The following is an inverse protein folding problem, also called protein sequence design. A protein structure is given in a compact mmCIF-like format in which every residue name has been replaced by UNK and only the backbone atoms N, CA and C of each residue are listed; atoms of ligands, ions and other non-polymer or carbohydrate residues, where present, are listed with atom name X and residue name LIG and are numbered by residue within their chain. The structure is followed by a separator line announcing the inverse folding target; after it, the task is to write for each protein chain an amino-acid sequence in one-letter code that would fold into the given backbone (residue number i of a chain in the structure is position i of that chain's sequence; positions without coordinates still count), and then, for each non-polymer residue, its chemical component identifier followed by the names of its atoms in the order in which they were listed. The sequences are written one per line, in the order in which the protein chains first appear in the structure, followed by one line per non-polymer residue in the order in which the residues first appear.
data_IF_899585258205
#
_entry.id   IF_899585258205
#
_cell.length_a   1.000
_cell.length_b   1.000
_cell.length_c   1.000
_cell.angle_alpha   90.00
_cell.angle_beta   90.00
_cell.angle_gamma   90.00
#
_symmetry.space_group_name_H-M   'P 1'
#
loop_
_entity.id
_entity.type
_entity.pdbx_description
1 polymer ?
#
# COMPACT_ATOMS: atom_id res chain seq x y z
N UNK A 1 18.81 1.86 -24.50
CA UNK A 1 18.23 1.10 -23.39
C UNK A 1 17.16 1.65 -23.52
N UNK A 2 16.22 0.26 -23.05
CA UNK A 2 14.26 0.45 -22.98
C UNK A 2 14.30 0.02 -21.55
N UNK A 3 14.00 1.08 -20.93
CA UNK A 3 13.39 0.53 -18.98
C UNK A 3 12.24 0.38 -19.05
N UNK A 4 11.44 -0.03 -18.82
CA UNK A 4 10.23 -0.57 -18.27
C UNK A 4 9.97 -0.51 -16.60
N UNK A 5 8.87 0.06 -17.02
CA UNK A 5 8.55 0.24 -15.01
C UNK A 5 7.12 0.06 -14.39
N UNK A 6 6.68 -1.19 -14.03
CA UNK A 6 5.57 -1.22 -13.72
C UNK A 6 4.70 -1.37 -12.52
N UNK A 7 4.00 -0.18 -13.07
CA UNK A 7 3.58 0.17 -11.04
C UNK A 7 3.69 2.24 -11.19
N UNK A 8 2.70 2.76 -10.96
CA UNK A 8 3.40 4.39 -10.57
C UNK A 8 3.04 4.39 -9.71
N UNK A 9 3.26 4.11 -8.33
CA UNK A 9 3.19 4.58 -7.18
C UNK A 9 4.79 5.28 -6.93
N UNK A 10 5.08 5.54 -5.80
CA UNK A 10 6.41 6.54 -5.06
C UNK A 10 7.32 5.78 -5.89
N UNK A 11 7.69 4.12 -6.06
CA UNK A 11 9.12 3.47 -6.40
C UNK A 11 8.99 3.73 -7.75
N UNK A 12 8.03 3.57 -8.40
CA UNK A 12 8.28 3.50 -10.00
C UNK A 12 8.63 5.29 -10.58
N UNK A 13 8.22 6.04 -9.43
CA UNK A 13 7.99 7.47 -10.34
C UNK A 13 9.49 7.79 -9.82
N UNK A 14 10.22 7.36 -8.77
CA UNK A 14 11.41 7.79 -8.37
C UNK A 14 12.29 6.98 -8.80
N UNK A 15 12.12 5.88 -9.45
CA UNK A 15 12.99 5.26 -10.37
C UNK A 15 13.09 5.78 -11.45
N UNK A 16 11.87 6.38 -12.33
CA UNK A 16 11.90 6.52 -13.34
C UNK A 16 12.69 7.86 -13.55
N UNK A 17 12.31 8.70 -12.77
CA UNK A 17 13.17 10.09 -12.48
C UNK A 17 14.52 9.70 -12.56
N UNK A 18 15.14 9.12 -11.37
CA UNK A 18 16.64 8.57 -11.02
C UNK A 18 17.04 8.08 -12.52
N UNK A 19 16.53 7.28 -13.09
CA UNK A 19 16.93 6.57 -14.43
C UNK A 19 17.61 7.96 -15.44
N UNK A 20 16.33 8.92 -15.53
CA UNK A 20 16.55 10.07 -16.67
C UNK A 20 17.59 10.60 -16.37
N UNK A 21 17.75 10.89 -15.12
CA UNK A 21 18.77 11.67 -14.76
C UNK A 21 20.36 11.10 -14.68
N UNK A 22 20.42 9.82 -15.10
CA UNK A 22 21.53 9.08 -15.54
C UNK A 22 21.54 8.96 -16.53
N UNK A 23 20.56 7.94 -17.28
CA UNK A 23 20.44 8.06 -18.86
C UNK A 23 19.87 8.88 -19.76
N UNK A 24 20.06 10.24 -20.23
CA UNK A 24 19.94 10.78 -21.05
C UNK A 24 19.04 10.44 -22.49
N UNK A 25 19.28 9.49 -22.81
CA UNK A 25 18.41 9.55 -24.03
C UNK A 25 17.97 7.85 -24.00
N UNK A 26 17.78 7.03 -22.99
CA UNK A 26 17.10 6.17 -22.60
C UNK A 26 15.94 6.50 -23.28
N UNK A 27 14.83 5.09 -23.67
CA UNK A 27 13.58 5.32 -23.03
C UNK A 27 12.86 4.51 -22.06
N UNK A 28 11.82 5.41 -21.51
CA UNK A 28 11.55 5.20 -20.15
C UNK A 28 9.99 4.89 -20.31
N UNK A 29 9.22 3.87 -20.24
CA UNK A 29 8.16 3.56 -19.74
C UNK A 29 7.34 3.16 -18.42
N UNK A 30 6.48 4.20 -18.05
CA UNK A 30 6.18 3.76 -16.74
C UNK A 30 4.50 3.65 -16.90
N UNK A 31 4.30 2.36 -16.01
CA UNK A 31 3.06 1.54 -16.86
C UNK A 31 1.95 1.51 -14.79
N UNK A 32 1.36 2.45 -14.93
CA UNK A 32 0.46 2.46 -14.00
C UNK A 32 -0.91 2.23 -14.01
N UNK A 33 -1.80 1.08 -13.22
CA UNK A 33 -2.75 0.63 -13.16
C UNK A 33 -4.54 0.97 -13.24
N UNK A 34 -3.64 2.15 -12.93
CA UNK A 34 -4.78 3.51 -12.09
C UNK A 34 -5.19 4.72 -12.84
N UNK A 35 -6.14 5.28 -13.47
CA UNK A 35 -6.77 6.22 -14.41
C UNK A 35 -6.07 7.75 -14.05
N UNK A 36 -5.50 7.66 -12.70
CA UNK A 36 -5.01 9.04 -11.76
C UNK A 36 -3.91 9.53 -12.12
N UNK A 37 -3.07 10.51 -12.25
CA UNK A 37 -1.43 10.71 -12.14
C UNK A 37 -0.72 10.19 -10.27
N UNK A 38 0.18 9.98 -10.55
CA UNK A 38 0.94 9.18 -9.33
C UNK A 38 0.56 10.75 -8.27
N UNK A 39 0.23 9.50 -6.96
CA UNK A 39 -0.34 10.83 -5.83
C UNK A 39 0.46 10.23 -4.12
N UNK A 40 0.17 10.78 -3.65
CA UNK A 40 0.74 10.21 -2.18
C UNK A 40 -0.10 9.62 -1.29
N UNK A 41 0.19 8.20 -1.55
CA UNK A 41 -1.17 7.42 -0.49
C UNK A 41 -0.91 7.66 0.52
N UNK A 42 0.16 7.78 1.26
CA UNK A 42 0.10 7.94 2.78
C UNK A 42 -1.17 8.81 3.38
N UNK A 43 -1.48 9.92 2.45
CA UNK A 43 -2.08 11.00 2.68
C UNK A 43 -3.53 10.94 2.42
N UNK A 44 -4.15 9.39 2.50
CA UNK A 44 -4.99 8.71 1.76
C UNK A 44 -6.47 9.21 2.51
N UNK A 45 -6.57 8.69 4.01
CA UNK A 45 -7.16 9.07 4.83
C UNK A 45 -7.19 10.53 5.06
N UNK A 46 -5.83 11.46 5.29
CA UNK A 46 -6.53 12.47 5.44
C UNK A 46 -7.13 13.62 4.39
N UNK A 47 -6.82 13.03 3.12
CA UNK A 47 -7.93 13.21 1.80
C UNK A 47 -9.10 12.56 2.38
N UNK A 48 -9.34 12.14 2.84
CA UNK A 48 -10.81 11.11 2.56
C UNK A 48 -11.89 12.17 4.05
N UNK A 49 -10.90 12.31 5.36
CA UNK A 49 -11.53 13.09 5.95
C UNK A 49 -11.33 14.56 5.74
N UNK A 50 -10.81 15.16 4.35
CA UNK A 50 -11.16 16.95 4.38
C UNK A 50 -10.18 17.59 4.53
N UNK A 51 -8.88 16.93 5.17
CA UNK A 51 -7.73 17.34 5.87
C UNK A 51 -6.56 18.29 4.85
N UNK A 52 -7.06 17.66 3.51
CA UNK A 52 -5.79 17.88 2.68
C UNK A 52 -7.06 18.21 1.34
N UNK A 53 -6.36 19.41 0.46
CA UNK A 53 -6.92 19.67 -0.94
C UNK A 53 -6.26 18.72 -1.77
N UNK A 54 -6.92 18.62 -3.63
CA UNK A 54 -6.66 17.08 -4.47
C UNK A 54 -4.83 17.94 -4.69
N UNK A 55 -4.92 19.22 -5.03
CA UNK A 55 -3.68 19.69 -5.42
C UNK A 55 -2.11 18.89 -4.54
N UNK A 56 -2.51 18.64 -2.89
CA UNK A 56 -1.84 18.19 -2.35
C UNK A 56 -1.42 16.88 -2.30
N UNK A 57 -2.45 15.89 -3.02
CA UNK A 57 -2.58 14.66 -3.02
C UNK A 57 -1.09 14.02 -4.35
N UNK A 58 -0.88 14.91 -5.29
CA UNK A 58 -0.33 14.27 -6.67
C UNK A 58 1.25 14.22 -6.27
N UNK A 59 2.19 13.47 -7.12
CA UNK A 59 3.71 13.57 -6.03
C UNK A 59 4.17 14.59 -8.10
N UNK A 60 3.59 14.34 -8.92
CA UNK A 60 3.72 14.98 -9.97
C UNK A 60 3.26 16.09 -10.48
N UNK A 61 3.78 17.51 -11.35
CA UNK A 61 2.95 18.33 -11.73
C UNK A 61 2.52 18.25 -13.01
N UNK A 62 1.31 18.08 -13.77
CA UNK A 62 0.82 18.05 -15.22
C UNK A 62 2.20 17.59 -16.56
N UNK A 63 2.87 18.47 -16.25
CA UNK A 63 3.91 18.47 -17.17
C UNK A 63 5.25 17.52 -16.72
N UNK A 64 5.02 16.84 -15.47
CA UNK A 64 6.36 16.35 -15.38
C UNK A 64 6.57 15.21 -15.83
N UNK A 65 6.10 13.95 -16.53
CA UNK A 65 6.37 13.11 -17.77
C UNK A 65 6.75 13.73 -18.80
N UNK A 66 6.52 14.97 -19.60
CA UNK A 66 6.82 15.13 -20.46
C UNK A 66 8.12 16.23 -20.07
N UNK A 67 8.62 16.79 -19.30
CA UNK A 67 9.61 17.57 -18.87
C UNK A 67 11.05 16.62 -18.60
N UNK A 68 10.58 14.90 -18.53
CA UNK A 68 11.24 13.80 -18.26
C UNK A 68 11.19 13.01 -19.19
N UNK A 69 10.58 13.64 -20.53
CA UNK A 69 10.36 12.39 -21.68
C UNK A 69 10.19 10.72 -21.26
N UNK A 70 9.07 10.86 -19.74
CA UNK A 70 9.11 9.38 -19.43
C UNK A 70 7.32 9.37 -20.72
N UNK A 71 7.08 7.92 -20.69
CA UNK A 71 6.02 7.40 -21.75
C UNK A 71 5.06 7.37 -20.47
N UNK A 72 4.66 7.94 -19.31
CA UNK A 72 3.49 7.59 -18.37
C UNK A 72 2.27 6.87 -19.39
N UNK A 73 2.09 5.50 -18.74
CA UNK A 73 0.47 4.46 -19.31
C UNK A 73 -0.20 4.53 -18.05
N UNK A 74 -0.78 5.60 -18.16
CA UNK A 74 -2.48 5.07 -16.87
C UNK A 74 -3.29 4.65 -17.42
N UNK A 75 -4.02 3.76 -16.33
CA UNK A 75 -5.19 3.02 -16.53
C UNK A 75 -4.64 1.53 -17.04
N UNK A 76 -3.63 1.10 -16.72
CA UNK A 76 -3.37 -0.07 -18.05
C UNK A 76 -2.71 -1.55 -17.20
N UNK A 77 -2.71 -2.26 -17.57
CA UNK A 77 -2.71 -3.66 -16.82
C UNK A 77 -1.57 -4.85 -17.05
N UNK A 78 -0.43 -5.33 -16.82
CA UNK A 78 0.22 -6.35 -16.95
C UNK A 78 -0.17 -7.65 -17.19
N UNK A 79 -0.51 -7.93 -18.20
CA UNK A 79 -1.34 -8.99 -18.04
C UNK A 79 -0.17 -10.30 -17.52
N UNK A 80 0.88 -10.55 -18.37
CA UNK A 80 1.86 -11.22 -18.24
C UNK A 80 3.54 -11.00 -18.59
N UNK A 81 4.08 -11.34 -18.35
CA UNK A 81 6.02 -11.30 -18.56
C UNK A 81 6.20 -12.50 -19.46
N UNK A 82 6.88 -12.35 -20.59
CA UNK A 82 8.29 -13.51 -20.77
C UNK A 82 9.37 -12.87 -20.78
N UNK A 83 9.82 -13.65 -19.67
CA UNK A 83 11.30 -13.15 -19.59
C UNK A 83 12.54 -13.55 -20.56
N UNK A 84 11.78 -14.85 -21.58
CA UNK A 84 12.75 -15.65 -22.40
C UNK A 84 12.93 -14.06 -23.57
N UNK A 85 11.84 -13.68 -23.83
CA UNK A 85 11.74 -12.77 -25.02
C UNK A 85 12.06 -11.45 -24.28
N UNK A 86 12.12 -10.79 -23.13
CA UNK A 86 12.42 -9.89 -22.86
C UNK A 86 10.86 -9.15 -22.90
N UNK A 87 9.58 -9.12 -22.84
CA UNK A 87 8.32 -8.90 -23.16
C UNK A 87 7.41 -8.83 -22.24
N UNK A 88 6.30 -7.84 -21.94
CA UNK A 88 5.36 -7.61 -21.06
C UNK A 88 4.15 -7.78 -22.20
N UNK A 89 3.33 -8.25 -21.76
CA UNK A 89 1.96 -8.31 -22.30
C UNK A 89 0.43 -7.70 -21.16
N UNK A 90 0.11 -6.09 -22.09
CA UNK A 90 -0.97 -5.77 -21.56
C UNK A 90 -2.32 -6.37 -21.88
N UNK A 91 -3.26 -6.42 -20.94
CA UNK A 91 -4.50 -6.59 -20.75
C UNK A 91 -4.77 -6.80 -22.32
N UNK A 92 -4.83 -6.00 -23.03
CA UNK A 92 -5.50 -5.45 -24.26
C UNK A 92 -4.62 -5.96 -25.34
N UNK A 93 -4.03 -7.11 -25.28
CA UNK A 93 -2.73 -7.64 -25.77
C UNK A 93 -1.56 -6.78 -26.40
N UNK A 94 -1.49 -6.00 -26.20
CA UNK A 94 -0.12 -5.16 -26.74
C UNK A 94 1.15 -5.67 -26.25
N UNK A 95 1.86 -5.92 -27.10
CA UNK A 95 3.28 -6.67 -26.41
C UNK A 95 4.56 -5.20 -26.40
N UNK A 96 5.24 -5.23 -24.65
CA UNK A 96 6.22 -3.86 -24.95
C UNK A 96 7.17 -4.68 -24.33
N UNK A 97 8.21 -4.72 -25.60
CA UNK A 97 10.00 -5.02 -24.84
C UNK A 97 10.54 -4.50 -24.05
N UNK A 98 11.38 -4.94 -23.73
CA UNK A 98 12.39 -4.41 -22.33
C UNK A 98 14.01 -4.86 -22.49
N UNK A 99 14.40 -3.81 -22.48
CA UNK A 99 15.97 -4.14 -21.83
C UNK A 99 16.18 -4.30 -20.15
N UNK A 100 15.60 -3.41 -19.75
CA UNK A 100 15.36 -3.24 -18.15
C UNK A 100 14.14 -3.21 -17.90
N UNK A 101 13.54 -4.43 -16.98
CA UNK A 101 12.34 -4.23 -16.08
C UNK A 101 12.36 -4.25 -15.00
N UNK A 102 11.66 -3.27 -14.51
CA UNK A 102 11.04 -3.02 -12.80
C UNK A 102 9.90 -3.63 -12.48
N UNK A 103 9.45 -4.09 -11.56
CA UNK A 103 8.12 -4.38 -10.63
C UNK A 103 7.92 -3.40 -9.56
N UNK A 104 7.25 -2.61 -9.36
CA UNK A 104 6.52 -1.47 -8.72
C UNK A 104 5.69 -1.63 -8.06
N UNK A 105 4.94 -3.07 -8.38
CA UNK A 105 3.38 -3.02 -7.98
C UNK A 105 2.45 -3.12 -6.96
N UNK A 106 3.49 -2.29 -5.78
CA UNK A 106 3.10 -2.36 -4.29
C UNK A 106 2.16 -3.43 -3.55
N UNK A 107 1.25 -3.19 -2.87
CA UNK A 107 0.32 -4.18 -2.31
C UNK A 107 -0.58 -3.53 -1.58
N UNK A 108 -1.58 -4.31 -0.80
CA UNK A 108 -2.60 -3.74 -0.53
C UNK A 108 -3.06 -4.70 1.01
N UNK A 109 -3.98 -4.10 2.13
CA UNK A 109 -4.77 -4.52 2.86
C UNK A 109 -5.68 -5.83 2.51
N UNK A 110 -5.49 -6.81 2.77
CA UNK A 110 -6.84 -7.90 2.41
C UNK A 110 -6.76 -8.53 3.95
N UNK A 111 -7.97 -9.39 3.50
CA UNK A 111 -8.70 -10.09 4.71
C UNK A 111 -8.40 -11.39 4.62
N UNK A 112 -8.52 -12.05 5.88
CA UNK A 112 -8.04 -14.08 5.85
C UNK A 112 -9.39 -14.46 5.31
N UNK A 113 -9.14 -15.42 5.48
CA UNK A 113 -9.98 -16.50 5.20
C UNK A 113 -11.51 -16.46 5.62
N UNK A 114 -11.64 -16.57 7.00
CA UNK A 114 -12.74 -15.92 7.82
C UNK A 114 -13.79 -14.38 7.03
N UNK A 115 -13.41 -13.63 6.86
CA UNK A 115 -14.06 -12.77 6.00
C UNK A 115 -14.00 -12.22 4.43
N UNK A 116 -12.68 -13.66 4.04
CA UNK A 116 -12.72 -13.31 2.29
C UNK A 116 -14.08 -13.68 1.50
N UNK A 117 -15.21 -14.45 2.02
CA UNK A 117 -16.66 -14.23 1.42
C UNK A 117 -17.51 -13.30 1.84
N UNK A 118 -16.99 -12.23 2.46
CA UNK A 118 -17.89 -11.03 2.85
C UNK A 118 -17.06 -9.51 1.89
N UNK A 119 -15.82 -10.09 1.62
CA UNK A 119 -15.14 -9.06 0.53
C UNK A 119 -16.12 -7.79 0.04
N UNK A 120 -17.05 -7.57 -0.30
CA UNK A 120 -18.19 -7.45 -1.10
C UNK A 120 -18.83 -6.23 0.06
N UNK A 121 -18.95 -6.33 1.26
CA UNK A 121 -19.18 -5.85 2.25
C UNK A 121 -17.96 -4.73 2.99
N UNK A 122 -17.03 -5.32 2.80
CA UNK A 122 -15.74 -4.10 3.15
C UNK A 122 -15.21 -3.94 2.50
N UNK A 123 -15.01 -2.46 3.23
CA UNK A 123 -14.70 -1.42 2.19
C UNK A 123 -13.22 -1.13 1.99
N UNK A 124 -13.05 -1.14 1.05
CA UNK A 124 -10.81 -1.09 0.76
C UNK A 124 -10.80 1.22 0.62
N UNK A 125 -9.62 1.12 1.13
CA UNK A 125 -9.61 2.40 1.22
C UNK A 125 -7.80 2.59 0.83
N UNK A 126 -8.00 1.77 0.19
CA UNK A 126 -6.03 1.45 -0.28
C UNK A 126 -5.46 2.20 -1.59
N UNK A 127 -6.35 2.49 -2.49
CA UNK A 127 -6.61 3.77 -3.84
C UNK A 127 -6.96 4.80 -3.86
N UNK A 128 -6.95 5.66 -4.55
CA UNK A 128 -7.66 7.02 -4.94
C UNK A 128 -9.14 6.91 -5.51
N UNK A 129 -9.26 5.82 -6.27
CA UNK A 129 -10.26 5.30 -6.14
C UNK A 129 -11.54 4.54 -5.06
N UNK A 130 -11.15 4.39 -4.06
CA UNK A 130 -11.52 3.64 -2.94
C UNK A 130 -11.63 4.47 -1.90
N UNK A 131 -10.38 5.78 -2.14
CA UNK A 131 -11.31 6.95 -1.59
C UNK A 131 -12.36 8.03 -2.07
N UNK A 132 -12.24 8.20 -3.06
CA UNK A 132 -13.35 8.95 -3.93
C UNK A 132 -14.51 8.11 -3.61
N UNK A 133 -14.88 7.15 -3.90
CA UNK A 133 -16.46 6.28 -3.36
C UNK A 133 -16.89 6.19 -2.21
N UNK A 134 -15.72 6.18 -1.12
CA UNK A 134 -16.09 6.26 0.29
C UNK A 134 -16.35 7.66 0.68
N UNK A 135 -15.79 8.95 -0.05
CA UNK A 135 -15.74 10.19 0.24
C UNK A 135 -17.18 10.71 -0.50
N UNK A 136 -17.70 9.87 -1.06
CA UNK A 136 -19.03 10.10 -2.11
C UNK A 136 -20.09 9.54 -0.81
N UNK A 137 -20.45 8.36 -0.05
CA UNK A 137 -21.29 7.67 0.60
C UNK A 137 -20.82 8.55 2.23
N UNK A 138 -19.60 8.89 2.34
CA UNK A 138 -19.30 9.53 3.91
C UNK A 138 -20.03 10.47 4.39
N UNK A 139 -21.05 11.67 3.99
CA UNK A 139 -22.27 12.51 4.59
C UNK A 139 -23.16 11.64 5.11
N UNK A 140 -23.72 10.35 4.82
CA UNK A 140 -24.75 9.75 5.03
C UNK A 140 -24.94 8.49 5.92
N UNK A 141 -22.76 7.97 6.07
CA UNK A 141 -22.67 7.62 7.05
C UNK A 141 -22.20 7.84 8.13
N UNK A 142 -23.15 7.24 10.13
CA UNK A 142 -23.12 7.39 10.90
C UNK A 142 -22.53 6.83 11.40
N UNK A 143 -22.47 5.40 11.76
CA UNK A 143 -21.29 4.57 12.12
C UNK A 143 -21.04 3.67 11.19
N UNK A 144 -19.31 3.08 11.85
CA UNK A 144 -18.47 2.45 11.44
C UNK A 144 -17.92 1.65 12.40
N UNK A 145 -18.19 0.31 11.57
CA UNK A 145 -17.25 -1.01 11.95
C UNK A 145 -16.30 -1.27 11.47
N UNK A 146 -15.42 -0.90 12.16
CA UNK A 146 -13.48 -1.10 11.92
C UNK A 146 -13.24 -2.54 12.79
N UNK A 147 -11.92 -3.44 11.87
CA UNK A 147 -11.08 -4.24 12.33
C UNK A 147 -9.79 -4.54 11.77
N UNK A 148 -8.87 -4.56 12.73
CA UNK A 148 -7.37 -4.59 12.27
C UNK A 148 -6.38 -3.73 13.09
N UNK A 149 -5.73 -4.46 12.99
CA UNK A 149 -4.33 -4.07 14.40
C UNK A 149 -3.39 -3.24 13.75
N UNK A 150 -3.39 -2.77 12.11
CA UNK A 150 -2.94 -1.94 11.19
C UNK A 150 -2.30 -0.25 12.33
N UNK A 151 -1.65 0.34 11.60
CA UNK A 151 -1.28 1.71 11.28
C UNK A 151 -2.16 2.67 10.25
N UNK A 152 -2.51 2.16 9.49
CA UNK A 152 -3.55 2.78 8.73
C UNK A 152 -5.64 2.40 9.26
N UNK A 153 -5.43 1.92 10.15
CA UNK A 153 -6.77 1.47 10.59
C UNK A 153 -6.79 2.77 11.87
N UNK A 154 -5.65 2.83 12.63
CA UNK A 154 -5.30 3.49 13.65
C UNK A 154 -5.72 4.81 12.94
N UNK A 155 -5.50 5.02 11.66
CA UNK A 155 -4.91 6.64 11.33
C UNK A 155 -6.85 6.94 10.91
N UNK A 156 -7.59 6.20 9.89
CA UNK A 156 -8.34 5.86 9.93
C UNK A 156 -9.59 5.98 10.74
N UNK A 157 -9.66 5.32 11.69
CA UNK A 157 -10.51 5.89 12.98
C UNK A 157 -10.51 7.14 13.83
N UNK A 158 -9.31 7.77 13.72
CA UNK A 158 -9.03 8.77 14.16
C UNK A 158 -9.55 9.73 13.25
N UNK A 159 -9.03 9.52 11.94
CA UNK A 159 -9.76 10.24 11.07
C UNK A 159 -11.28 10.85 10.67
N UNK A 160 -12.34 9.30 10.89
CA UNK A 160 -13.56 9.25 10.99
C UNK A 160 -13.85 9.86 12.14
N UNK A 161 -13.26 9.59 13.28
CA UNK A 161 -13.93 10.28 14.71
C UNK A 161 -13.95 11.81 14.37
N UNK A 162 -12.91 12.23 13.64
CA UNK A 162 -12.73 13.35 13.82
C UNK A 162 -13.91 14.37 12.89
N UNK A 163 -14.71 13.55 11.92
CA UNK A 163 -15.55 13.72 11.21
C UNK A 163 -17.21 13.34 12.22
N UNK A 164 -17.01 13.09 13.56
CA UNK A 164 -17.95 12.68 14.20
C UNK A 164 -18.92 11.78 13.85
N UNK A 165 -18.31 10.31 13.21
CA UNK A 165 -18.61 9.38 12.85
C UNK A 165 -18.18 8.23 14.45
N UNK A 166 -20.01 7.70 14.46
CA UNK A 166 -19.37 6.64 15.69
C UNK A 166 -18.97 5.70 14.87
N UNK A 167 -17.97 4.49 15.79
CA UNK A 167 -16.46 3.76 15.78
C UNK A 167 -16.91 2.67 16.70
N UNK A 168 -16.86 1.52 16.04
CA UNK A 168 -17.40 0.56 16.58
C UNK A 168 -16.11 -0.25 16.31
N UNK A 169 -14.74 -0.43 17.16
CA UNK A 169 -13.52 -1.33 16.73
C UNK A 169 -13.82 -2.58 17.30
N UNK A 170 -13.06 -3.63 16.59
CA UNK A 170 -13.41 -5.17 17.24
C UNK A 170 -11.79 -5.27 17.05
N UNK A 171 -11.03 -5.59 17.90
CA UNK A 171 -9.30 -6.39 17.91
C UNK A 171 -9.76 -7.68 18.48
N UNK A 172 -8.65 -8.38 18.20
CA UNK A 172 -8.30 -9.73 18.81
C UNK A 172 -7.50 -9.90 19.96
N UNK A 173 -7.00 -8.97 20.10
CA UNK A 173 -5.82 -8.56 21.39
C UNK A 173 -6.50 -8.21 22.51
N UNK A 174 -6.00 -8.49 23.99
CA UNK A 174 -6.72 -8.17 25.56
C UNK A 174 -6.93 -6.38 25.30
N UNK A 175 -5.96 -5.66 24.62
CA UNK A 175 -6.17 -3.97 24.62
C UNK A 175 -5.92 -4.02 22.98
N UNK A 176 -7.04 -2.89 22.92
CA UNK A 176 -6.15 -2.38 21.43
C UNK A 176 -4.94 -1.52 21.56
N UNK A 177 -4.00 -2.47 20.21
CA UNK A 177 -2.85 -1.77 20.51
C UNK A 177 -2.53 -1.87 18.63
N UNK A 178 -1.12 -0.91 18.50
CA UNK A 178 -0.78 -0.87 17.36
C UNK A 178 0.77 -1.24 17.36
N UNK A 179 1.76 -1.31 16.50
CA UNK A 179 2.61 -1.71 16.00
C UNK A 179 3.87 -0.05 16.28
N UNK A 180 3.59 0.27 17.21
CA UNK A 180 4.56 1.69 17.47
C UNK A 180 5.24 1.56 18.62
N UNK A 181 6.86 1.97 18.47
CA UNK A 181 8.53 1.90 19.06
C UNK A 181 8.21 2.70 20.36
N UNK A 182 8.49 1.95 21.46
CA UNK A 182 8.81 2.65 22.93
C UNK A 182 8.41 4.03 22.76
N UNK A 183 6.67 4.09 23.15
CA UNK A 183 6.47 5.49 23.54
C UNK A 183 5.37 5.32 24.21
N UNK A 184 5.29 6.23 25.31
CA UNK A 184 4.27 6.02 26.35
C UNK A 184 2.97 6.17 25.86
N UNK A 185 2.70 7.25 24.72
CA UNK A 185 1.45 6.61 23.79
C UNK A 185 1.22 5.37 23.29
N UNK A 186 2.05 4.62 23.22
CA UNK A 186 2.00 3.05 22.59
C UNK A 186 0.70 2.61 23.64
N UNK A 187 1.27 2.72 24.87
CA UNK A 187 0.92 1.98 26.37
C UNK A 187 -0.32 2.94 26.68
N UNK A 188 -1.01 4.14 25.91
CA UNK A 188 -2.00 4.69 26.67
C UNK A 188 -2.94 4.40 25.60
N UNK A 189 -2.53 3.78 24.14
CA UNK A 189 -3.53 4.28 22.76
C UNK A 189 -5.02 3.76 23.10
N UNK A 190 -4.87 2.43 23.87
CA UNK A 190 -6.16 2.28 24.14
C UNK A 190 -6.89 2.95 25.11
N UNK A 191 -6.37 3.84 26.23
CA UNK A 191 -7.23 5.01 26.56
C UNK A 191 -7.59 6.09 26.00
N UNK A 192 -6.70 6.43 24.98
CA UNK A 192 -6.65 7.29 24.34
C UNK A 192 -8.28 6.88 22.97
N UNK A 193 -7.72 5.98 22.58
CA UNK A 193 -9.21 5.70 21.80
C UNK A 193 -10.84 5.69 22.19
N UNK A 194 -10.38 5.00 23.76
CA UNK A 194 -11.71 5.11 24.74
C UNK A 194 -11.99 6.15 24.95
N UNK A 195 -11.34 7.17 24.92
CA UNK A 195 -11.74 9.10 25.05
C UNK A 195 -11.64 9.65 24.19
N UNK A 196 -11.60 9.42 22.98
CA UNK A 196 -12.08 9.65 21.58
C UNK A 196 -13.52 9.34 21.69
N UNK A 197 -14.18 8.24 22.76
CA UNK A 197 -15.48 7.56 22.16
C UNK A 197 -15.64 6.84 20.94
N UNK A 198 -14.32 6.11 20.93
CA UNK A 198 -14.49 4.99 20.16
C UNK A 198 -14.62 3.62 21.36
N UNK A 199 -16.17 2.76 20.55
CA UNK A 199 -16.57 1.69 21.34
C UNK A 199 -15.55 0.93 21.21
N UNK A 200 -14.57 -0.20 21.73
CA UNK A 200 -13.89 -0.93 21.50
C UNK A 200 -14.24 -2.51 22.02
N UNK A 201 -14.16 -3.72 21.49
CA UNK A 201 -14.68 -4.38 21.46
C UNK A 201 -13.16 -5.55 21.72
N UNK A 202 -12.58 -5.93 22.62
CA UNK A 202 -11.48 -6.76 22.40
C UNK A 202 -11.56 -8.35 22.97
N UNK A 203 -10.56 -8.73 22.72
CA UNK A 203 -10.58 -10.26 22.50
C UNK A 203 -11.49 -10.74 21.47
N UNK A 204 -11.72 -10.27 20.58
CA UNK A 204 -13.19 -10.87 19.70
C UNK A 204 -12.67 -10.83 18.05
N UNK A 205 -13.54 -11.01 17.49
CA UNK A 205 -13.19 -10.99 15.79
C UNK A 205 -14.52 -10.68 15.04
N UNK A 206 -14.82 -9.93 13.76
CA UNK A 206 -15.96 -10.47 12.89
C UNK A 206 -15.65 -12.06 12.40
N UNK A 207 -16.74 -12.75 12.31
CA UNK A 207 -17.02 -14.28 11.65
C UNK A 207 -18.44 -13.76 10.46
N UNK A 208 -19.12 -12.99 10.42
CA UNK A 208 -20.26 -12.82 9.57
C UNK A 208 -20.61 -11.49 9.23
N UNK A 209 -20.80 -11.20 7.72
CA UNK A 209 -21.58 -9.75 7.39
C UNK A 209 -22.68 -10.49 7.11
N UNK A 210 -23.31 -9.45 6.89
CA UNK A 210 -24.58 -9.73 6.18
C UNK A 210 -24.82 -7.82 5.64
N UNK A 211 -25.63 -7.48 4.79
CA UNK A 211 -26.38 -6.58 4.40
C UNK A 211 -27.91 -6.67 4.11
N UNK A 212 -28.45 -5.86 5.57
CA UNK A 212 -29.54 -5.73 6.46
C UNK A 212 -30.41 -4.48 6.04
N UNK A 213 -30.97 -4.19 4.78
CA UNK A 213 -31.74 -3.15 4.43
C UNK A 213 -30.41 -2.22 3.55
N UNK A 214 -30.76 -0.62 4.61
CA UNK A 214 -29.67 0.43 3.84
C UNK A 214 -28.21 0.19 5.10
N UNK A 215 -28.62 -0.95 5.69
CA UNK A 215 -27.08 -1.31 6.89
C UNK A 215 -26.52 -2.40 7.04
N UNK A 216 -25.07 -2.67 7.34
CA UNK A 216 -24.41 -3.71 7.68
C UNK A 216 -24.78 -4.15 8.92
N UNK A 217 -25.03 -5.83 8.96
CA UNK A 217 -24.78 -6.15 10.41
C UNK A 217 -23.35 -7.07 10.60
N UNK A 218 -22.60 -7.30 11.53
CA UNK A 218 -21.47 -7.97 11.30
C UNK A 218 -21.82 -8.97 12.74
N UNK A 219 -21.80 -10.29 12.74
CA UNK A 219 -21.69 -11.05 14.24
C UNK A 219 -20.01 -11.24 14.49
N UNK A 220 -19.31 -10.69 15.76
CA UNK A 220 -18.11 -11.28 16.13
C UNK A 220 -18.60 -13.19 17.30
N UNK A 221 -16.87 -13.45 16.60
CA UNK A 221 -17.10 -14.75 17.79
C UNK A 221 -17.37 -15.03 18.41
N UNK A 222 -17.48 -14.18 19.83
CA UNK A 222 -18.23 -14.27 20.90
C UNK A 222 -20.07 -13.67 20.77
N UNK A 223 -20.65 -13.59 19.71
CA UNK A 223 -21.70 -13.67 19.71
C UNK A 223 -22.32 -12.08 19.99
N UNK A 224 -21.53 -11.06 19.39
CA UNK A 224 -21.71 -9.69 19.48
C UNK A 224 -22.64 -9.55 18.07
N UNK A 225 -23.64 -9.11 18.28
CA UNK A 225 -24.40 -8.13 16.58
C UNK A 225 -23.77 -6.97 17.20
N UNK A 226 -23.43 -6.27 16.04
CA UNK A 226 -22.80 -5.18 15.59
C UNK A 226 -23.80 -4.61 14.55
N UNK A 227 -24.43 -3.46 14.31
CA UNK A 227 -24.79 -2.82 13.15
C UNK A 227 -24.08 -1.26 13.15
N UNK A 228 -24.17 -1.64 11.28
CA UNK A 228 -23.20 -0.29 11.43
C UNK A 228 -23.57 -0.07 9.78
N UNK A 229 -23.30 1.51 8.85
CA UNK A 229 -23.31 1.77 7.64
C UNK A 229 -22.44 1.34 6.37
N UNK A 230 -21.16 1.37 7.71
CA UNK A 230 -19.73 1.04 6.46
C UNK A 230 -18.97 0.32 7.78
N UNK A 231 -18.22 -0.96 6.99
CA UNK A 231 -17.57 -1.57 7.63
C UNK A 231 -15.91 -1.81 6.89
N UNK A 232 -14.92 -1.48 7.92
CA UNK A 232 -13.14 -1.46 7.33
C UNK A 232 -13.38 -2.80 7.81
N UNK A 233 -12.43 -3.46 7.59
CA UNK A 233 -11.62 -4.16 7.83
C UNK A 233 -10.32 -5.13 6.82
N UNK A 234 -9.03 -5.29 7.85
CA UNK A 234 -8.03 -5.38 7.04
C UNK A 234 -7.18 -6.65 8.34
N UNK A 235 -6.89 -7.79 8.06
CA UNK A 235 -5.72 -9.40 8.96
C UNK A 235 -4.47 -8.87 8.47
N UNK A 236 -4.18 -8.21 7.17
CA UNK A 236 -2.88 -8.27 6.87
C UNK A 236 -2.74 -8.04 5.41
N UNK A 237 -1.13 -7.58 5.42
CA UNK A 237 -0.55 -6.84 4.28
C UNK A 237 -0.10 -7.93 2.91
N UNK A 238 -0.71 -7.65 2.06
CA UNK A 238 -0.36 -8.21 0.78
C UNK A 238 0.38 -7.52 -0.60
N UNK A 239 1.84 -8.32 -0.67
CA UNK A 239 2.09 -7.78 -1.80
C UNK A 239 1.41 -8.18 -3.37
N UNK A 240 1.70 -7.24 -4.21
CA UNK A 240 0.66 -7.26 -5.75
C UNK A 240 1.54 -7.93 -6.50
N UNK A 241 1.71 -8.97 -6.64
CA UNK A 241 2.93 -9.92 -7.40
C UNK A 241 1.92 -10.96 -8.45
N UNK A 242 0.93 -10.80 -8.84
CA UNK A 242 0.32 -11.77 -9.70
C UNK A 242 0.91 -11.57 -10.62
N UNK A 243 0.91 -10.77 -11.23
CA UNK A 243 2.23 -10.13 -12.80
C UNK A 243 3.21 -11.70 -12.86
N UNK A 244 3.56 -11.57 -12.18
CA UNK A 244 5.36 -12.63 -12.06
C UNK A 244 4.47 -14.28 -11.72
N UNK A 245 3.33 -14.64 -11.80
CA UNK A 245 2.50 -15.93 -11.08
C UNK A 245 3.06 -17.14 -11.96
N UNK A 246 3.58 -16.66 -13.42
CA UNK A 246 3.98 -18.03 -14.44
C UNK A 246 5.48 -17.65 -14.94
N UNK A 247 6.31 -16.66 -13.75
CA UNK A 247 7.18 -16.39 -14.47
C UNK A 247 8.87 -17.23 -13.95
N UNK A 248 9.82 -17.48 -13.54
CA UNK A 248 10.49 -18.16 -13.06
C UNK A 248 11.05 -16.71 -11.79
N UNK A 249 10.76 -16.06 -11.64
CA UNK A 249 11.21 -14.64 -10.98
C UNK A 249 11.15 -15.58 -9.45
N UNK A 250 11.42 -15.48 -8.60
CA UNK A 250 11.62 -16.30 -7.13
C UNK A 250 10.86 -15.58 -5.72
N UNK A 251 10.05 -15.81 -5.57
CA UNK A 251 9.14 -15.11 -4.67
C UNK A 251 8.55 -16.57 -3.53
N UNK A 252 8.07 -15.04 -2.31
CA UNK A 252 7.75 -16.08 -1.11
C UNK A 252 5.98 -15.27 -0.84
N UNK A 253 5.97 -14.52 -0.09
CA UNK A 253 4.85 -13.52 0.01
C UNK A 253 5.17 -12.23 -1.15
N UNK A 254 5.82 -11.95 -1.36
CA UNK A 254 6.85 -11.03 -2.54
C UNK A 254 7.73 -11.21 -3.23
N UNK A 255 7.97 -10.15 -4.27
CA UNK A 255 9.08 -10.48 -5.08
C UNK A 255 10.43 -10.69 -4.11
N UNK A 256 11.51 -11.54 -4.44
CA UNK A 256 12.88 -11.49 -3.55
C UNK A 256 14.02 -10.95 -4.39
N UNK A 257 13.98 -10.05 -3.91
CA UNK A 257 15.08 -8.80 -4.24
C UNK A 257 16.76 -8.82 -3.55
N UNK A 258 17.85 -8.92 -3.97
CA UNK A 258 18.80 -8.74 -3.50
C UNK A 258 18.99 -7.03 -2.69
N UNK A 259 20.23 -6.73 -2.13
CA UNK A 259 20.22 -5.49 -1.53
C UNK A 259 21.21 -4.31 -2.90
N UNK A 260 20.72 -4.50 -3.80
CA UNK A 260 20.64 -4.02 -5.54
C UNK A 260 18.99 -4.09 -5.86
N UNK A 261 18.48 -4.39 -5.16
CA UNK A 261 16.74 -4.65 -5.50
C UNK A 261 16.84 -5.46 -6.82
N UNK A 262 17.54 -6.37 -6.78
CA UNK A 262 18.05 -7.04 -8.48
C UNK A 262 16.87 -8.51 -7.94
N UNK A 263 15.83 -8.82 -8.85
CA UNK A 263 15.11 -10.37 -8.26
C UNK A 263 16.20 -11.60 -8.84
N UNK A 264 15.81 -12.44 -9.12
CA UNK A 264 16.66 -13.66 -9.46
C UNK A 264 16.90 -14.06 -11.09
N UNK A 265 16.45 -12.78 -11.70
CA UNK A 265 16.65 -12.99 -13.19
C UNK A 265 17.43 -12.01 -13.26
N UNK A 266 18.48 -11.88 -14.49
CA UNK A 266 18.77 -10.43 -14.59
C UNK A 266 18.01 -9.63 -15.42
N UNK A 267 18.54 -8.24 -15.64
CA UNK A 267 17.94 -7.43 -15.87
C UNK A 267 16.74 -6.90 -15.47
N UNK A 268 15.88 -7.69 -14.54
CA UNK A 268 14.71 -7.48 -13.53
C UNK A 268 14.53 -7.12 -12.18
N UNK A 269 14.46 -6.20 -11.87
CA UNK A 269 14.38 -5.22 -10.85
C UNK A 269 12.72 -5.35 -9.81
N UNK A 270 12.86 -5.14 -8.54
CA UNK A 270 11.36 -4.49 -7.82
C UNK A 270 11.40 -4.19 -7.21
N UNK A 271 10.69 -2.71 -6.57
CA UNK A 271 11.00 -2.36 -5.54
C UNK A 271 9.74 -1.57 -4.53
N UNK A 272 9.70 -0.86 -3.40
CA UNK A 272 8.62 -0.93 -2.82
C UNK A 272 7.91 -2.32 -2.38
N UNK A 273 6.51 -1.48 -2.17
CA UNK A 273 5.92 -2.39 -1.45
C UNK A 273 5.60 -3.93 -2.05
N UNK A 274 6.02 -4.05 -3.26
CA UNK A 274 5.81 -5.59 -3.76
C UNK A 274 7.02 -6.15 -3.16
N UNK A 275 7.76 -6.14 -2.88
CA UNK A 275 9.09 -7.01 -2.73
C UNK A 275 9.62 -7.47 -0.97
N UNK A 276 10.30 -8.60 -0.95
CA UNK A 276 10.90 -8.90 0.11
C UNK A 276 12.49 -8.67 -0.10
N UNK A 277 13.10 -7.87 0.62
CA UNK A 277 14.33 -7.88 0.49
C UNK A 277 15.80 -8.90 1.55
N UNK A 278 16.76 -9.37 0.63
CA UNK A 278 17.35 -10.08 1.64
C UNK A 278 17.99 -9.22 3.06
N UNK A 279 18.01 -9.43 4.04
CA UNK A 279 18.14 -8.68 5.33
C UNK A 279 19.44 -9.70 5.74
N UNK A 280 20.83 -9.14 5.72
CA UNK A 280 22.24 -9.87 6.06
C UNK A 280 21.89 -9.88 7.82
N UNK A 281 21.52 -9.29 8.65
CA UNK A 281 21.36 -9.05 9.87
C UNK A 281 20.24 -10.34 10.23
N UNK A 282 19.39 -10.99 9.63
CA UNK A 282 18.52 -11.98 9.86
C UNK A 282 19.03 -13.31 9.04
N UNK A 283 19.64 -12.81 7.89
CA UNK A 283 19.99 -14.15 7.10
C UNK A 283 18.96 -14.74 6.34
N UNK A 284 17.50 -13.78 6.26
CA UNK A 284 16.56 -14.45 5.81
C UNK A 284 15.97 -13.19 4.62
N UNK A 285 14.93 -13.39 3.96
CA UNK A 285 14.40 -12.62 3.22
C UNK A 285 13.43 -11.77 4.50
N UNK A 286 12.74 -10.25 3.84
CA UNK A 286 12.09 -9.72 4.82
C UNK A 286 11.68 -8.53 3.85
N UNK A 287 10.46 -8.59 4.26
CA UNK A 287 9.37 -7.38 3.81
C UNK A 287 9.68 -6.03 4.31
N UNK A 288 10.17 -5.07 3.21
CA UNK A 288 10.31 -3.84 3.93
C UNK A 288 8.96 -2.73 3.10
N UNK A 289 8.08 -2.25 3.91
CA UNK A 289 7.04 -1.53 3.11
C UNK A 289 7.31 -0.13 4.20
N UNK A 290 6.54 0.44 3.21
CA UNK A 290 6.39 2.11 3.99
C UNK A 290 6.54 2.86 2.82
N UNK A 291 6.37 4.26 2.68
CA UNK A 291 6.38 4.87 2.18
C UNK A 291 7.51 5.67 2.04
N UNK A 292 8.72 6.15 2.92
CA UNK A 292 10.40 6.31 2.48
C UNK A 292 10.91 5.21 2.02
N UNK A 293 10.48 4.10 2.57
CA UNK A 293 11.23 2.93 2.52
C UNK A 293 11.01 2.84 0.37
N UNK A 294 9.51 2.88 0.20
CA UNK A 294 9.70 2.87 -1.29
C UNK A 294 9.97 3.50 -1.86
N UNK A 295 10.10 4.86 -1.80
CA UNK A 295 10.86 5.80 -1.95
C UNK A 295 12.58 5.60 -2.02
N UNK A 296 13.43 5.09 -1.33
CA UNK A 296 14.66 4.94 -1.43
C UNK A 296 14.69 3.96 -1.92
N UNK A 297 13.47 2.92 -2.24
CA UNK A 297 14.14 1.76 -2.74
C UNK A 297 14.02 1.93 -4.42
N UNK A 298 13.06 2.62 -4.52
CA UNK A 298 13.19 3.41 -6.19
C UNK A 298 14.08 4.08 -6.23
N UNK A 299 14.65 4.97 -5.80
CA UNK A 299 15.71 5.65 -6.39
C UNK A 299 17.36 4.66 -6.49
N UNK A 300 17.34 3.97 -5.79
CA UNK A 300 18.62 2.82 -5.88
C UNK A 300 18.55 1.81 -6.58
N UNK A 301 16.96 1.22 -7.20
CA UNK A 301 16.61 0.55 -8.25
C UNK A 301 17.01 1.29 -9.77
N UNK A 302 16.38 2.52 -9.43
CA UNK A 302 16.29 3.24 -10.72
C UNK A 302 17.99 3.56 -10.88
N UNK A 303 18.70 3.37 -10.25
CA UNK A 303 20.55 3.84 -10.38
C UNK A 303 21.06 2.60 -10.92
N UNK A 304 20.39 1.83 -10.05
CA UNK A 304 21.17 0.08 -10.35
C UNK A 304 21.12 -0.17 -12.39
N UNK A 305 19.34 -0.05 -12.62
CA UNK A 305 18.95 -0.09 -13.70
C UNK A 305 19.71 0.79 -14.70
N UNK A 306 19.97 2.04 -14.72
CA UNK A 306 20.91 2.81 -15.23
C UNK A 306 22.30 2.39 -15.22
N UNK A 307 22.86 0.88 -14.71
CA UNK A 307 24.35 0.73 -14.64
C UNK A 307 25.28 1.21 -13.87
N UNK A 308 24.66 1.57 -12.40
CA UNK A 308 25.25 1.98 -11.04
C UNK A 308 25.33 0.78 -10.05
N UNK A 309 25.99 0.91 -9.01
CA UNK A 309 26.16 -0.27 -8.30
C UNK A 309 26.33 0.11 -6.67
N UNK A 310 25.08 0.34 -6.26
CA UNK A 310 24.06 0.68 -4.84
C UNK A 310 23.52 -0.18 -4.78
N UNK A 311 23.70 0.44 -2.99
CA UNK A 311 23.09 -0.82 -2.06
C UNK A 311 22.08 -0.09 -1.32
N UNK A 312 21.03 -0.73 -1.27
CA UNK A 312 19.44 -0.36 -0.20
C UNK A 312 20.16 -0.56 0.93
N UNK A 313 20.00 -0.07 1.82
CA UNK A 313 19.99 0.78 3.56
C UNK A 313 19.12 0.21 4.10
N UNK A 314 18.69 -1.18 4.30
CA UNK A 314 17.62 -1.29 5.55
C UNK A 314 17.38 -0.26 5.97
N UNK A 315 15.33 0.23 6.70
CA UNK A 315 15.29 0.91 7.37
C UNK A 315 13.99 0.21 8.13
N UNK A 316 14.01 0.18 9.67
CA UNK A 316 13.49 -0.65 10.07
C UNK A 316 12.17 0.21 10.76
N UNK A 317 12.44 1.43 10.71
CA UNK A 317 11.61 2.33 11.35
C UNK A 317 10.99 3.40 10.22
N UNK A 318 10.21 3.43 10.76
CA UNK A 318 9.01 4.80 10.20
C UNK A 318 8.63 5.50 11.31
N UNK A 319 8.76 7.45 10.72
CA UNK A 319 8.32 8.28 11.42
C UNK A 319 6.83 8.79 10.59
N UNK A 320 5.83 9.25 11.32
CA UNK A 320 4.61 9.48 10.94
C UNK A 320 3.95 10.24 11.62
N UNK A 321 2.98 11.45 11.20
CA UNK A 321 2.40 12.11 12.11
C UNK A 321 1.14 11.29 12.18
N UNK A 322 0.39 11.40 13.84
CA UNK A 322 -0.55 10.87 13.67
C UNK A 322 -1.58 11.75 14.49
N UNK A 323 -2.41 12.68 14.08
CA UNK A 323 -2.95 13.97 15.12
C UNK A 323 -2.81 14.70 15.34
N UNK A 324 -1.29 15.14 14.94
CA UNK A 324 -0.18 16.54 14.92
C UNK A 324 0.90 15.80 16.05
N UNK A 325 0.60 14.45 16.38
CA UNK A 325 1.94 13.60 17.46
C UNK A 325 2.75 13.07 16.26
N UNK A 326 3.98 13.29 16.52
CA UNK A 326 5.05 12.40 15.50
C UNK A 326 5.31 10.83 16.89
N UNK A 327 4.85 9.63 16.04
CA UNK A 327 4.92 8.74 16.04
C UNK A 327 6.25 7.83 15.45
N UNK A 328 7.02 6.89 16.41
CA UNK A 328 8.20 6.25 15.25
C UNK A 328 7.23 4.72 15.24
N UNK A 329 7.71 3.99 14.52
CA UNK A 329 6.87 2.42 14.21
C UNK A 329 7.56 1.65 13.93
N UNK A 330 7.59 0.39 13.97
CA UNK A 330 8.11 -1.17 13.50
C UNK A 330 7.07 -1.92 12.91
N UNK A 331 7.10 -2.31 11.77
CA UNK A 331 6.76 -3.05 11.12
C UNK A 331 6.33 -4.74 11.74
N UNK A 332 7.22 -5.04 12.11
CA UNK A 332 7.44 -6.20 12.90
C UNK A 332 8.17 -6.32 13.93
N UNK A 333 8.96 -7.18 14.70
CA UNK A 333 9.72 -7.52 16.35
C UNK A 333 10.52 -8.59 15.41
#
# INVERSE_FOLDING_TARGET
MKYVIVGAGIAGVTAAKTIRNIDKTGEIILIGKEQYFPYNRYVLTEYLCGLIEDPQLFYTSPDFFNELAITFRKGQYVKSIDCSKKTLKLFHNEVIPYDRLMLATGGCSSVGSVLRPYTKFIQRYCSLEDILLIKKQLPDIHRCIVSGEGLSTLDLMCGLRNLNKEIIYVTRTEKAGFPLIESTFGDQIHEFLVNKGIRIICEDRIVFIEKKDSRYQAVTFKGHELTGDMIFASDHYQPNIKCIKDTPIERKTGILVDLHLKTSLHDIYAAGDCVEIYHPGVKDYWINFGWPNALKQGEIAGKNMAGQIEEYKISDVIVFNLMGKSLTARWWE
#
